data_IF_565903578571
#
_entry.id   IF_565903578571
#
_cell.length_a   1.000
_cell.length_b   1.000
_cell.length_c   1.000
_cell.angle_alpha   90.00
_cell.angle_beta   90.00
_cell.angle_gamma   90.00
#
_symmetry.space_group_name_H-M   'P 1'
#
loop_
_entity.id
_entity.type
_entity.pdbx_description
1 polymer ?
#
# COMPACT_ATOMS: atom_id res chain seq x y z
N UNK A 1 -40.54 -23.73 4.21
CA UNK A 1 -39.76 -24.07 5.17
C UNK A 1 -39.14 -25.44 5.10
N UNK A 2 -37.99 -25.42 4.34
CA UNK A 2 -37.25 -26.69 4.57
C UNK A 2 -35.77 -26.16 4.79
N UNK A 3 -35.23 -27.36 6.11
CA UNK A 3 -34.40 -27.08 6.45
C UNK A 3 -33.44 -27.86 5.95
N UNK A 4 -32.05 -27.30 5.21
CA UNK A 4 -31.12 -28.02 4.56
C UNK A 4 -30.31 -28.79 5.64
N UNK A 5 -29.75 -29.73 6.12
CA UNK A 5 -28.39 -29.88 7.13
C UNK A 5 -27.44 -29.69 6.46
N UNK A 6 -26.91 -28.41 7.03
CA UNK A 6 -25.32 -28.82 6.60
C UNK A 6 -24.43 -29.82 7.67
N UNK A 7 -23.91 -30.99 7.01
CA UNK A 7 -22.69 -31.99 7.86
C UNK A 7 -21.42 -31.13 6.91
N UNK A 8 -21.13 -30.38 8.28
CA UNK A 8 -19.41 -29.81 8.26
C UNK A 8 -19.37 -30.71 9.72
N UNK A 9 -17.61 -30.44 10.33
CA UNK A 9 -17.62 -31.00 11.17
C UNK A 9 -17.37 -30.17 12.70
N UNK A 10 -18.32 -31.13 13.67
CA UNK A 10 -18.99 -30.81 14.74
C UNK A 10 -17.65 -29.82 15.74
N UNK A 11 -18.45 -28.54 15.67
CA UNK A 11 -17.23 -27.36 16.27
C UNK A 11 -18.03 -27.14 17.79
N UNK A 12 -17.32 -28.24 18.79
CA UNK A 12 -17.80 -27.76 19.97
C UNK A 12 -17.69 -26.09 20.64
N UNK A 13 -18.96 -25.71 20.61
CA UNK A 13 -18.73 -24.14 21.49
C UNK A 13 -18.20 -24.21 22.63
N UNK A 14 -17.30 -24.93 23.39
CA UNK A 14 -17.11 -24.95 25.01
C UNK A 14 -15.16 -25.56 24.85
N UNK A 15 -14.79 -26.04 23.45
CA UNK A 15 -13.18 -26.24 23.61
C UNK A 15 -12.76 -24.78 23.64
N UNK A 16 -12.45 -23.90 24.86
CA UNK A 16 -11.47 -23.15 24.78
C UNK A 16 -10.05 -23.71 24.71
N UNK A 17 -9.10 -23.69 23.42
CA UNK A 17 -8.19 -24.32 23.72
C UNK A 17 -7.18 -23.62 22.28
N UNK A 18 -7.13 -23.37 21.33
CA UNK A 18 -6.49 -22.26 20.61
C UNK A 18 -6.69 -21.04 20.48
N UNK A 19 -6.82 -20.10 21.79
CA UNK A 19 -6.54 -18.55 20.97
C UNK A 19 -5.08 -18.73 20.55
N UNK A 20 -4.84 -18.79 19.50
CA UNK A 20 -3.25 -17.97 18.90
C UNK A 20 -3.98 -16.21 19.45
N UNK A 21 -3.02 -16.07 20.03
CA UNK A 21 -2.98 -14.89 21.39
C UNK A 21 -2.29 -13.82 20.26
N UNK A 22 -3.17 -12.49 19.70
CA UNK A 22 -1.91 -12.15 18.79
C UNK A 22 -0.81 -11.99 19.29
N UNK A 23 0.07 -11.96 18.31
CA UNK A 23 1.44 -11.20 19.13
C UNK A 23 1.28 -9.40 19.49
N UNK A 24 1.07 -9.47 20.75
CA UNK A 24 0.83 -8.10 21.75
C UNK A 24 2.76 -7.98 21.79
N UNK A 25 3.15 -7.47 20.83
CA UNK A 25 4.56 -6.69 21.05
C UNK A 25 3.89 -5.61 21.99
N UNK A 26 3.58 -5.58 23.33
CA UNK A 26 4.09 -4.82 24.12
C UNK A 26 4.90 -4.40 25.09
N UNK A 27 5.68 -3.95 24.02
CA UNK A 27 7.15 -2.82 24.41
C UNK A 27 7.47 -1.42 24.47
N UNK A 28 6.26 -0.86 24.99
CA UNK A 28 5.72 0.67 25.04
C UNK A 28 5.70 1.39 23.65
N UNK A 29 5.97 2.68 24.19
CA UNK A 29 6.31 3.51 22.62
C UNK A 29 7.83 3.63 22.54
N UNK A 30 7.32 3.09 20.91
CA UNK A 30 9.02 2.78 20.59
C UNK A 30 9.73 4.24 20.35
N UNK A 31 10.83 4.56 21.11
CA UNK A 31 11.56 5.43 20.68
C UNK A 31 12.29 5.74 19.73
N UNK A 32 12.05 7.21 19.15
CA UNK A 32 12.39 7.51 17.64
C UNK A 32 14.09 7.50 17.84
N UNK A 33 15.10 7.30 17.38
CA UNK A 33 16.39 7.47 17.13
C UNK A 33 16.58 8.85 16.96
N UNK A 34 17.70 9.72 17.25
CA UNK A 34 18.16 10.57 17.07
C UNK A 34 19.40 10.64 16.07
N UNK A 35 19.91 11.36 14.97
CA UNK A 35 21.00 11.42 14.14
C UNK A 35 22.05 11.77 14.62
N UNK A 36 23.23 10.99 14.88
CA UNK A 36 24.48 11.78 15.64
C UNK A 36 25.23 12.12 14.61
N UNK A 37 25.12 11.38 13.45
CA UNK A 37 26.32 11.87 12.30
C UNK A 37 25.66 11.54 10.87
N UNK A 38 26.53 11.90 9.59
CA UNK A 38 25.91 11.56 8.46
C UNK A 38 25.67 10.25 8.19
N UNK A 39 25.11 10.21 7.70
CA UNK A 39 24.10 8.38 7.13
C UNK A 39 25.07 7.85 5.32
N UNK A 40 25.40 6.85 5.61
CA UNK A 40 26.20 6.02 4.64
C UNK A 40 26.11 4.71 4.41
N UNK A 41 24.29 4.34 3.71
CA UNK A 41 24.22 3.28 4.04
C UNK A 41 23.35 2.72 2.49
N UNK A 42 23.19 1.28 2.29
CA UNK A 42 22.18 1.01 1.11
C UNK A 42 21.52 0.25 1.77
N UNK A 43 20.13 -0.09 1.25
CA UNK A 43 18.74 -0.19 2.05
C UNK A 43 17.99 -1.08 0.61
N UNK A 44 17.91 -2.07 0.15
CA UNK A 44 16.79 -3.01 -0.13
C UNK A 44 15.70 -3.21 0.76
N UNK A 45 14.68 -2.79 -0.28
CA UNK A 45 13.56 -2.87 0.22
C UNK A 45 12.28 -3.96 -0.49
N UNK A 46 11.57 -4.68 0.24
CA UNK A 46 10.86 -5.27 0.17
C UNK A 46 10.05 -5.50 -1.29
N UNK A 47 9.18 -5.98 -1.60
CA UNK A 47 8.25 -6.11 -2.86
C UNK A 47 7.20 -4.99 -2.64
N UNK A 48 6.84 -4.42 -3.92
CA UNK A 48 5.61 -3.61 -3.65
C UNK A 48 4.24 -4.00 -3.48
N UNK A 49 3.86 -3.85 -2.20
CA UNK A 49 2.19 -4.31 -2.21
C UNK A 49 1.47 -3.92 -2.96
N UNK A 50 1.55 -2.72 -3.51
CA UNK A 50 0.56 -2.84 -5.20
C UNK A 50 0.49 -3.54 -6.17
N UNK A 51 2.15 -3.77 -6.25
CA UNK A 51 2.54 -4.35 -7.65
C UNK A 51 1.74 -6.43 -7.21
N UNK A 52 2.32 -6.87 -6.28
CA UNK A 52 2.22 -8.17 -5.73
C UNK A 52 0.89 -8.06 -5.47
N UNK A 53 -0.19 -7.51 -4.76
CA UNK A 53 -1.48 -7.70 -4.72
C UNK A 53 -2.24 -7.83 -6.87
N UNK A 54 -1.60 -7.22 -7.68
CA UNK A 54 -2.08 -7.08 -8.69
C UNK A 54 -1.68 -8.22 -9.33
N UNK A 55 -0.55 -8.97 -9.25
CA UNK A 55 -0.02 -10.03 -9.89
C UNK A 55 -0.57 -11.11 -9.07
N UNK A 56 -0.87 -11.32 -7.58
CA UNK A 56 -1.66 -12.38 -7.22
C UNK A 56 -3.05 -12.44 -8.33
N UNK A 57 -3.55 -11.36 -7.91
CA UNK A 57 -5.09 -11.75 -9.06
C UNK A 57 -4.88 -11.54 -9.89
N UNK A 58 -4.26 -11.19 -10.63
CA UNK A 58 -3.94 -11.65 -12.29
C UNK A 58 -3.74 -13.04 -13.09
N UNK A 59 -2.60 -14.09 -11.74
CA UNK A 59 -1.98 -15.15 -11.53
C UNK A 59 -3.23 -16.08 -11.11
N UNK A 60 -4.37 -15.59 -10.33
CA UNK A 60 -5.41 -16.66 -9.59
C UNK A 60 -5.98 -16.94 -11.42
N UNK A 61 -5.94 -15.65 -11.86
CA UNK A 61 -7.31 -15.65 -12.73
C UNK A 61 -6.45 -15.75 -14.49
N UNK A 62 -5.10 -16.21 -14.61
CA UNK A 62 -4.34 -16.53 -15.56
C UNK A 62 -5.23 -18.16 -15.89
N UNK A 63 -4.51 -17.91 -17.35
CA UNK A 63 -4.55 -19.42 -17.97
C UNK A 63 -4.11 -20.63 -17.75
N UNK A 64 -2.84 -20.19 -17.31
CA UNK A 64 -1.05 -21.04 -16.95
C UNK A 64 -0.95 -20.75 -15.23
N UNK A 65 0.26 -21.68 -14.84
CA UNK A 65 0.47 -21.13 -13.34
C UNK A 65 1.43 -20.11 -13.56
N UNK A 66 1.54 -19.32 -12.59
CA UNK A 66 2.34 -17.76 -12.43
C UNK A 66 3.44 -18.44 -11.33
N UNK A 67 4.74 -17.88 -11.57
CA UNK A 67 5.27 -17.74 -10.26
C UNK A 67 6.35 -16.05 -9.89
N UNK A 68 5.83 -15.69 -8.64
CA UNK A 68 6.04 -14.38 -8.08
C UNK A 68 7.43 -14.22 -7.21
N UNK A 69 8.13 -13.72 -7.83
CA UNK A 69 9.54 -13.24 -7.26
C UNK A 69 9.88 -12.35 -6.65
N UNK A 70 10.12 -12.56 -5.09
CA UNK A 70 10.07 -11.56 -4.26
C UNK A 70 8.83 -10.79 -4.31
N UNK A 71 7.26 -11.67 -3.65
CA UNK A 71 6.53 -10.82 -3.47
C UNK A 71 6.50 -10.17 -2.45
N UNK A 72 5.86 -8.96 -1.69
CA UNK A 72 5.64 -8.85 -0.42
C UNK A 72 5.26 -9.98 0.35
N UNK A 73 6.17 -10.25 1.51
CA UNK A 73 5.41 -10.71 2.72
C UNK A 73 4.71 -9.83 3.77
N UNK A 74 3.85 -9.74 3.99
CA UNK A 74 2.99 -8.71 4.46
C UNK A 74 1.47 -9.13 4.94
N UNK A 75 1.00 -8.39 5.90
CA UNK A 75 -0.35 -8.66 6.43
C UNK A 75 -1.16 -8.50 5.30
N UNK A 76 -1.43 -7.61 4.07
CA UNK A 76 -2.34 -7.28 3.18
C UNK A 76 -1.93 -7.98 2.29
N UNK A 77 -1.07 -8.78 1.59
CA UNK A 77 -0.69 -9.84 0.83
C UNK A 77 -0.79 -11.08 1.23
N UNK A 78 -0.94 -11.68 2.58
CA UNK A 78 -1.25 -12.64 3.19
C UNK A 78 -2.67 -13.06 3.14
N UNK A 79 -3.65 -11.85 3.51
CA UNK A 79 -4.78 -11.60 3.31
C UNK A 79 -5.35 -12.01 1.94
N UNK A 80 -4.88 -11.05 1.02
CA UNK A 80 -4.86 -11.62 -0.02
C UNK A 80 -5.03 -13.10 -1.28
N UNK A 81 -3.73 -13.51 -0.50
CA UNK A 81 -2.98 -14.62 -0.91
C UNK A 81 -4.36 -16.18 -0.16
N UNK A 82 -4.87 -15.42 1.15
CA UNK A 82 -5.66 -16.76 1.82
C UNK A 82 -6.86 -16.50 1.12
N UNK A 83 -7.43 -15.39 0.47
CA UNK A 83 -8.61 -15.16 0.12
C UNK A 83 -8.69 -15.85 -1.60
N UNK A 84 -7.72 -16.06 -2.32
CA UNK A 84 -7.58 -16.31 -3.56
C UNK A 84 -7.62 -17.81 -3.00
N UNK A 85 -6.67 -18.38 -2.09
CA UNK A 85 -6.80 -19.63 -1.73
C UNK A 85 -8.24 -20.44 -1.30
N UNK A 86 -8.83 -19.29 -0.48
CA UNK A 86 -10.50 -19.89 -0.13
C UNK A 86 -11.67 -20.19 -1.68
N UNK A 87 -11.16 -19.57 -2.88
CA UNK A 87 -11.62 -19.03 -3.76
C UNK A 87 -11.48 -20.27 -4.52
N UNK A 88 -10.49 -21.48 -3.99
CA UNK A 88 -9.97 -22.33 -4.75
C UNK A 88 -8.57 -22.29 -5.44
N UNK A 89 -7.81 -21.61 -5.39
CA UNK A 89 -6.63 -21.18 -6.23
C UNK A 89 -5.69 -21.86 -5.35
N UNK A 90 -4.68 -22.37 -6.19
CA UNK A 90 -3.22 -22.97 -5.63
C UNK A 90 -2.22 -22.28 -5.24
N UNK A 91 -1.96 -21.81 -4.36
CA UNK A 91 -0.82 -21.01 -3.51
C UNK A 91 -0.14 -22.11 -2.87
N UNK A 92 1.81 -21.95 -3.81
CA UNK A 92 2.97 -22.69 -3.01
C UNK A 92 3.54 -21.91 -2.79
N UNK A 93 4.14 -21.80 -1.38
CA UNK A 93 5.26 -20.91 -1.01
C UNK A 93 6.51 -22.06 -1.73
N UNK A 94 7.65 -21.22 -2.13
CA UNK A 94 8.99 -21.91 -2.74
C UNK A 94 9.96 -20.83 -1.69
N UNK A 95 11.20 -21.65 -2.01
CA UNK A 95 12.68 -20.61 -1.74
C UNK A 95 12.98 -19.50 -1.96
N UNK A 96 12.54 -18.45 -1.01
CA UNK A 96 12.73 -17.28 -1.58
C UNK A 96 14.19 -16.69 -2.30
N UNK A 97 14.11 -16.04 -3.34
CA UNK A 97 15.06 -15.34 -3.96
C UNK A 97 15.68 -14.31 -3.34
N UNK A 98 14.97 -13.10 -2.75
CA UNK A 98 15.23 -12.70 -1.76
C UNK A 98 15.46 -12.53 -0.16
N UNK A 99 16.38 -11.57 0.34
CA UNK A 99 15.96 -11.77 1.84
C UNK A 99 14.61 -11.34 2.85
N UNK A 100 13.40 -11.29 1.83
CA UNK A 100 11.87 -10.99 2.25
C UNK A 100 10.81 -11.82 2.49
N UNK A 101 11.07 -13.01 2.41
CA UNK A 101 10.83 -13.84 2.45
C UNK A 101 10.45 -15.12 1.39
N UNK A 102 9.35 -15.57 0.91
CA UNK A 102 8.90 -16.79 -0.10
C UNK A 102 9.02 -16.34 -1.40
N UNK A 103 9.05 -16.81 -2.07
CA UNK A 103 8.18 -16.98 -3.79
C UNK A 103 6.94 -17.37 -3.64
N UNK A 104 6.45 -16.94 -4.55
CA UNK A 104 5.08 -17.58 -4.77
C UNK A 104 4.97 -18.11 -6.10
N UNK A 105 4.17 -19.62 -6.06
CA UNK A 105 4.06 -20.52 -7.38
C UNK A 105 2.47 -20.50 -6.94
N UNK A 106 1.31 -19.77 -8.21
CA UNK A 106 0.07 -19.64 -8.03
C UNK A 106 -0.40 -20.58 -9.09
N UNK A 107 -1.17 -21.58 -8.74
CA UNK A 107 -1.68 -21.96 -10.45
C UNK A 107 -3.68 -22.55 -9.59
N UNK A 108 -3.76 -21.61 -11.11
CA UNK A 108 -5.22 -21.37 -11.01
C UNK A 108 -5.77 -21.77 -11.51
N UNK A 109 -7.26 -21.95 -10.95
CA UNK A 109 -8.17 -23.23 -10.99
C UNK A 109 -9.34 -23.28 -12.16
N UNK A 110 -9.62 -23.86 -12.76
CA UNK A 110 -10.15 -24.11 -13.72
C UNK A 110 -12.08 -23.30 -13.57
N UNK A 111 -12.06 -23.52 -12.30
CA UNK A 111 -13.43 -22.67 -11.73
C UNK A 111 -12.97 -21.86 -10.29
N UNK A 112 -13.35 -20.57 -10.29
CA UNK A 112 -13.51 -20.34 -8.68
C UNK A 112 -14.68 -20.94 -7.83
N UNK A 113 -14.42 -21.80 -6.62
CA UNK A 113 -15.75 -21.32 -5.89
C UNK A 113 -16.21 -20.69 -4.74
N UNK A 114 -17.42 -20.77 -4.62
CA UNK A 114 -17.69 -20.08 -3.41
C UNK A 114 -18.14 -20.89 -2.02
N UNK A 115 -19.49 -19.99 -1.29
CA UNK A 115 -18.80 -21.13 -0.11
C UNK A 115 -18.16 -20.93 1.55
N UNK A 116 -17.84 -19.40 1.08
CA UNK A 116 -16.26 -18.62 1.65
C UNK A 116 -17.17 -17.41 2.23
N UNK A 117 -15.44 -17.16 3.79
CA UNK A 117 -16.15 -15.52 4.23
C UNK A 117 -14.63 -15.05 3.91
N UNK A 118 -14.41 -13.97 3.19
CA UNK A 118 -13.23 -12.92 3.03
C UNK A 118 -13.22 -12.34 4.15
N UNK A 119 -11.67 -12.43 5.01
CA UNK A 119 -11.76 -11.27 6.08
C UNK A 119 -10.54 -10.50 4.64
N UNK A 120 -11.38 -9.24 5.13
CA UNK A 120 -10.16 -8.04 4.19
C UNK A 120 -8.96 -7.67 5.76
N UNK A 121 -8.81 -7.79 6.54
CA UNK A 121 -8.73 -6.61 7.79
C UNK A 121 -8.63 -5.37 7.13
N UNK A 122 -7.47 -4.55 7.15
CA UNK A 122 -7.85 -3.25 7.06
C UNK A 122 -6.91 -3.40 5.33
N UNK A 123 -6.65 -3.86 4.81
CA UNK A 123 -6.06 -4.19 3.41
C UNK A 123 -7.15 -3.55 2.23
N UNK A 124 -7.17 -2.58 1.84
CA UNK A 124 -7.66 -2.11 1.23
C UNK A 124 -7.54 -2.49 -0.75
N UNK A 125 -6.78 -2.70 -1.07
CA UNK A 125 -7.00 -3.83 -2.32
C UNK A 125 -7.87 -5.05 -1.98
N UNK A 126 -7.10 -5.77 -0.92
CA UNK A 126 -8.30 -7.09 -0.74
C UNK A 126 -9.75 -6.52 -0.84
N UNK A 127 -10.20 -5.87 -0.10
CA UNK A 127 -11.28 -5.11 -0.50
C UNK A 127 -12.06 -4.84 -1.44
N UNK A 128 -11.11 -4.29 -2.07
CA UNK A 128 -11.97 -3.73 -3.38
C UNK A 128 -11.53 -4.57 -4.95
N UNK A 129 -10.38 -5.17 -4.47
CA UNK A 129 -10.19 -6.19 -6.03
C UNK A 129 -10.58 -7.35 -5.53
N UNK A 130 -11.08 -8.25 -4.42
CA UNK A 130 -11.52 -9.53 -4.47
C UNK A 130 -13.06 -9.50 -4.70
N UNK A 131 -14.15 -8.23 -4.83
CA UNK A 131 -15.36 -8.56 -4.60
C UNK A 131 -15.53 -9.10 -6.17
N UNK A 132 -15.04 -8.07 -7.57
CA UNK A 132 -15.04 -8.31 -8.96
C UNK A 132 -14.67 -9.97 -9.03
N UNK A 133 -13.56 -10.70 -8.32
CA UNK A 133 -12.56 -11.97 -8.53
C UNK A 133 -14.12 -12.74 -7.94
N UNK A 134 -14.35 -12.60 -6.97
CA UNK A 134 -15.56 -13.37 -6.52
C UNK A 134 -17.07 -13.77 -6.89
N UNK A 135 -17.31 -12.20 -7.55
CA UNK A 135 -17.96 -12.34 -8.39
C UNK A 135 -18.26 -13.60 -9.88
N UNK A 136 -16.96 -14.10 -10.30
CA UNK A 136 -16.68 -15.13 -11.06
C UNK A 136 -16.61 -16.44 -10.38
N UNK A 137 -16.65 -16.64 -9.20
CA UNK A 137 -16.92 -17.74 -8.18
C UNK A 137 -18.53 -18.33 -8.69
N UNK A 138 -18.22 -19.53 -8.67
CA UNK A 138 -19.70 -20.36 -7.73
C UNK A 138 -20.40 -19.98 -6.67
N UNK A 139 -21.25 -19.85 -6.12
CA UNK A 139 -21.83 -19.45 -4.90
C UNK A 139 -21.89 -18.38 -4.00
N UNK A 140 -22.65 -18.37 -2.50
CA UNK A 140 -21.71 -17.04 -1.67
C UNK A 140 -20.71 -16.72 -1.06
N UNK A 141 -20.45 -15.33 -1.17
CA UNK A 141 -19.57 -15.24 -0.37
C UNK A 141 -19.51 -13.66 0.13
N UNK A 142 -19.32 -13.78 1.47
CA UNK A 142 -18.81 -12.66 2.52
C UNK A 142 -17.53 -12.28 2.68
N UNK A 143 -18.10 -10.87 3.01
CA UNK A 143 -17.24 -10.15 3.01
C UNK A 143 -17.37 -9.51 4.73
N UNK A 144 -16.07 -9.54 4.91
CA UNK A 144 -16.03 -8.53 6.41
C UNK A 144 -14.50 -7.71 6.53
N UNK A 145 -13.57 -7.04 7.82
CA UNK A 145 -12.72 -6.83 8.08
C UNK A 145 -12.37 -6.21 9.56
N UNK A 146 -11.32 -5.87 10.13
CA UNK A 146 -11.14 -5.19 11.01
C UNK A 146 -12.37 -3.52 11.45
N UNK A 147 -12.44 -2.91 12.48
CA UNK A 147 -13.76 -2.33 12.79
C UNK A 147 -13.59 -1.01 11.88
N UNK A 148 -11.86 -0.83 11.78
CA UNK A 148 -11.66 0.47 10.70
C UNK A 148 -12.06 0.41 9.07
N UNK A 149 -11.79 -1.00 8.78
CA UNK A 149 -12.46 -1.42 7.19
C UNK A 149 -13.53 -1.03 7.26
N UNK A 150 -14.57 -1.39 8.35
CA UNK A 150 -15.72 -0.74 7.98
C UNK A 150 -16.43 0.31 8.07
N UNK A 151 -15.42 1.24 8.50
CA UNK A 151 -15.96 2.15 8.40
C UNK A 151 -15.58 3.48 6.98
N UNK A 152 -14.61 2.91 5.95
CA UNK A 152 -13.97 2.93 4.73
C UNK A 152 -15.45 3.13 3.67
N UNK A 153 -15.34 3.65 2.66
CA UNK A 153 -16.47 3.25 1.72
C UNK A 153 -16.36 1.98 0.56
N UNK A 154 -17.02 1.49 0.57
CA UNK A 154 -17.55 0.67 -0.11
C UNK A 154 -18.47 0.42 -1.26
N UNK A 155 -19.35 1.65 -1.12
CA UNK A 155 -20.66 1.98 -1.62
C UNK A 155 -20.35 1.53 -3.67
N UNK A 156 -19.34 2.19 -3.86
CA UNK A 156 -19.03 2.11 -5.52
C UNK A 156 -18.77 1.06 -6.19
N UNK A 157 -18.17 0.00 -5.16
CA UNK A 157 -17.83 -1.37 -5.52
C UNK A 157 -18.99 -2.17 -5.50
N UNK A 158 -19.72 -2.23 -4.57
CA UNK A 158 -20.74 -2.66 -4.22
C UNK A 158 -22.11 -2.21 -5.36
N UNK A 159 -21.77 -1.16 -5.87
CA UNK A 159 -22.78 -0.52 -6.68
C UNK A 159 -22.32 -1.22 -7.79
N UNK A 160 -20.93 -0.85 -8.38
CA UNK A 160 -21.10 -1.68 -9.50
C UNK A 160 -21.07 -2.78 -9.83
N UNK A 161 -20.88 -3.81 -8.78
CA UNK A 161 -21.49 -5.19 -8.86
C UNK A 161 -22.73 -5.45 -9.19
N UNK A 162 -23.43 -4.83 -8.24
CA UNK A 162 -24.59 -4.90 -8.63
C UNK A 162 -25.66 -4.46 -10.17
N UNK A 163 -24.76 -2.98 -10.71
CA UNK A 163 -24.85 -2.94 -12.42
C UNK A 163 -24.50 -3.92 -13.25
N UNK A 164 -23.31 -4.98 -12.81
CA UNK A 164 -22.98 -5.71 -13.50
C UNK A 164 -23.36 -6.79 -13.57
N UNK A 165 -25.15 -6.95 -12.44
CA UNK A 165 -26.02 -7.93 -12.42
C UNK A 165 -25.43 -9.19 -11.29
N UNK A 166 -24.66 -8.68 -10.83
CA UNK A 166 -24.13 -9.86 -9.25
C UNK A 166 -25.61 -9.03 -8.26
N UNK A 167 -25.80 -10.44 -7.85
CA UNK A 167 -26.99 -10.25 -6.24
C UNK A 167 -25.88 -10.00 -5.28
N UNK A 168 -26.07 -9.10 -4.81
CA UNK A 168 -25.16 -8.14 -3.43
C UNK A 168 -26.51 -8.19 -2.45
N UNK A 169 -25.56 -8.51 -1.30
CA UNK A 169 -26.82 -8.25 0.38
C UNK A 169 -25.43 -7.51 1.03
N UNK A 170 -26.45 -5.66 1.18
CA UNK A 170 -24.87 -5.34 1.89
C UNK A 170 -26.05 -4.62 2.79
N UNK A 171 -27.84 -5.33 3.31
CA UNK A 171 -28.76 -4.11 3.85
C UNK A 171 -28.56 -2.97 3.82
N UNK A 172 -28.30 -2.39 3.04
CA UNK A 172 -27.62 -0.61 1.84
C UNK A 172 -27.20 -0.02 2.97
N UNK A 173 -26.04 -0.71 3.94
CA UNK A 173 -24.98 -0.18 4.49
C UNK A 173 -23.99 0.87 3.93
N UNK A 174 -24.11 -0.03 2.00
CA UNK A 174 -22.67 0.74 1.70
C UNK A 174 -21.32 0.50 2.08
N UNK A 175 -21.23 -0.05 2.77
CA UNK A 175 -20.14 -1.01 4.17
C UNK A 175 -19.71 -2.07 3.90
N UNK A 176 -18.65 -2.37 4.44
CA UNK A 176 -18.35 -4.08 4.92
C UNK A 176 -18.88 -4.19 6.29
N UNK A 177 -20.14 -5.22 6.90
CA UNK A 177 -20.04 -6.25 6.42
C UNK A 177 -20.63 -6.39 4.88
N UNK A 178 -20.78 -7.44 3.79
CA UNK A 178 -21.99 -7.71 2.82
C UNK A 178 -21.48 -8.84 1.89
N UNK A 179 -21.99 -9.26 1.01
CA UNK A 179 -21.99 -10.62 0.57
C UNK A 179 -22.33 -10.91 -1.01
N UNK A 180 -22.05 -11.54 -1.71
CA UNK A 180 -22.28 -11.44 -3.12
C UNK A 180 -22.55 -12.90 -3.65
N UNK A 181 -23.62 -13.47 -4.26
CA UNK A 181 -23.70 -14.77 -5.03
C UNK A 181 -23.06 -14.77 -6.47
N UNK A 182 -22.16 -15.64 -6.20
CA UNK A 182 -21.75 -15.35 -7.76
C UNK A 182 -22.33 -16.58 -8.77
N UNK A 183 -22.08 -16.37 -10.34
CA UNK A 183 -23.12 -17.84 -10.87
C UNK A 183 -21.96 -18.27 -11.58
N UNK A 184 -20.67 -17.91 -11.29
CA UNK A 184 -19.94 -18.59 -12.00
C UNK A 184 -19.29 -18.08 -13.57
N UNK A 185 -20.11 -17.01 -13.83
CA UNK A 185 -19.86 -15.92 -14.82
C UNK A 185 -20.05 -14.56 -14.63
N UNK A 186 -19.49 -13.57 -15.16
CA UNK A 186 -20.27 -12.16 -14.67
C UNK A 186 -20.18 -11.85 -16.74
N UNK A 187 -21.31 -11.35 -16.62
CA UNK A 187 -21.53 -10.26 -18.26
C UNK A 187 -20.43 -9.40 -19.00
N UNK A 188 -20.40 -8.90 -18.13
CA UNK A 188 -19.58 -7.31 -18.17
C UNK A 188 -20.20 -6.27 -19.27
N UNK A 189 -19.19 -5.45 -19.89
CA UNK A 189 -20.09 -4.98 -20.94
C UNK A 189 -19.57 -3.47 -20.58
N UNK A 190 -20.51 -2.21 -20.64
CA UNK A 190 -20.62 -1.10 -20.71
C UNK A 190 -20.58 -1.09 -18.62
N UNK A 191 -20.32 0.01 -17.92
CA UNK A 191 -20.24 0.28 -16.87
C UNK A 191 -19.38 1.69 -16.61
N UNK A 192 -20.63 2.39 -15.53
CA UNK A 192 -19.98 3.90 -15.45
C UNK A 192 -19.84 3.94 -13.82
N UNK A 193 -18.98 4.50 -13.44
CA UNK A 193 -19.33 5.09 -11.92
C UNK A 193 -18.47 6.13 -11.56
N UNK A 194 -18.67 6.66 -10.22
CA UNK A 194 -18.35 7.85 -9.82
C UNK A 194 -16.82 6.70 -9.07
N UNK A 195 -15.36 7.23 -9.09
CA UNK A 195 -14.42 7.15 -8.33
C UNK A 195 -13.18 8.09 -7.66
N UNK A 196 -14.21 8.83 -7.80
CA UNK A 196 -13.56 10.48 -6.94
C UNK A 196 -12.74 10.12 -5.46
N UNK A 197 -13.44 8.75 -4.81
CA UNK A 197 -13.02 8.73 -3.79
C UNK A 197 -12.07 7.66 -3.36
N UNK A 198 -11.89 7.17 -4.70
CA UNK A 198 -10.76 5.80 -4.70
C UNK A 198 -10.32 5.22 -5.75
N UNK A 199 -9.26 5.20 -6.95
CA UNK A 199 -8.58 4.38 -7.68
C UNK A 199 -8.74 2.90 -7.47
N UNK A 200 -8.94 2.64 -6.66
CA UNK A 200 -8.95 1.22 -6.31
C UNK A 200 -10.02 0.59 -6.67
N UNK A 201 -11.34 1.05 -7.11
CA UNK A 201 -12.49 0.87 -7.67
C UNK A 201 -12.15 0.39 -8.67
N UNK A 202 -11.59 1.28 -9.36
CA UNK A 202 -10.96 1.56 -11.60
C UNK A 202 -10.68 0.00 -11.15
N UNK A 203 -9.13 0.12 -10.88
CA UNK A 203 -8.26 -0.96 -10.97
C UNK A 203 -8.72 -2.28 -10.50
N UNK A 204 -9.61 -2.67 -9.66
CA UNK A 204 -10.45 -4.09 -9.17
C UNK A 204 -11.49 -4.46 -10.13
N UNK A 205 -11.93 -3.31 -10.47
CA UNK A 205 -12.98 -3.87 -12.07
C UNK A 205 -11.92 -4.31 -13.27
N UNK A 206 -10.62 -3.47 -13.72
CA UNK A 206 -10.17 -3.73 -14.51
C UNK A 206 -9.28 -4.98 -14.57
N UNK A 207 -8.75 -5.85 -13.47
CA UNK A 207 -8.16 -6.46 -13.18
C UNK A 207 -8.99 -7.71 -13.45
N UNK A 208 -10.31 -7.87 -13.18
CA UNK A 208 -11.32 -9.24 -13.31
C UNK A 208 -12.06 -8.93 -14.85
N UNK A 209 -11.96 -7.58 -15.93
CA UNK A 209 -12.12 -7.72 -16.73
C UNK A 209 -12.32 -8.57 -17.72
N UNK A 210 -10.93 -9.04 -17.94
CA UNK A 210 -10.63 -10.06 -18.82
C UNK A 210 -11.62 -11.08 -18.81
N UNK A 211 -11.96 -11.90 -17.40
CA UNK A 211 -12.57 -12.73 -17.44
C UNK A 211 -14.24 -12.40 -17.05
N UNK A 212 -14.68 -11.17 -17.42
CA UNK A 212 -16.27 -11.24 -17.92
C UNK A 212 -16.27 -11.58 -20.08
N UNK A 213 -17.44 -11.63 -19.79
CA UNK A 213 -18.26 -12.76 -21.07
C UNK A 213 -17.94 -11.54 -22.41
N UNK A 214 -18.13 -10.01 -22.02
CA UNK A 214 -17.66 -9.44 -22.81
C UNK A 214 -16.72 -8.34 -22.69
N UNK A 215 -15.72 -8.69 -22.09
CA UNK A 215 -14.84 -7.88 -21.26
C UNK A 215 -15.70 -6.68 -19.97
N UNK A 216 -14.81 -5.37 -20.43
CA UNK A 216 -15.65 -3.99 -19.94
C UNK A 216 -15.08 -2.63 -20.09
N UNK A 217 -16.11 -1.99 -20.79
CA UNK A 217 -15.64 -0.93 -20.91
C UNK A 217 -16.49 0.07 -19.58
N UNK A 218 -15.09 1.03 -19.24
CA UNK A 218 -15.38 1.59 -17.23
C UNK A 218 -14.77 2.82 -17.36
N UNK A 219 -16.44 3.67 -17.59
CA UNK A 219 -16.06 5.27 -17.90
C UNK A 219 -16.07 6.01 -16.14
N UNK A 220 -15.47 6.63 -16.00
CA UNK A 220 -15.52 7.50 -14.32
C UNK A 220 -16.27 8.93 -15.10
N UNK A 221 -16.83 9.55 -14.12
CA UNK A 221 -18.41 10.34 -14.03
C UNK A 221 -17.57 11.53 -13.36
N UNK A 222 -16.88 11.13 -11.90
CA UNK A 222 -16.67 11.97 -10.96
C UNK A 222 -15.55 13.36 -11.85
N UNK A 223 -15.98 14.51 -11.00
CA UNK A 223 -14.59 15.68 -11.37
C UNK A 223 -13.31 15.25 -11.41
N UNK A 224 -12.94 14.53 -10.15
CA UNK A 224 -11.41 14.54 -9.49
C UNK A 224 -11.34 12.79 -10.10
N UNK A 225 -9.75 12.29 -9.97
CA UNK A 225 -9.60 11.02 -10.42
C UNK A 225 -8.17 10.57 -9.56
N UNK A 226 -8.17 10.52 -8.02
CA UNK A 226 -7.07 10.31 -7.38
C UNK A 226 -6.16 9.25 -7.96
N UNK A 227 -4.60 9.25 -7.52
CA UNK A 227 -3.40 8.41 -7.84
C UNK A 227 -3.68 7.56 -9.30
N UNK A 228 -3.89 7.80 -10.37
CA UNK A 228 -4.49 7.98 -11.94
C UNK A 228 -2.65 6.71 -12.49
N UNK A 229 -1.31 7.54 -11.39
CA UNK A 229 -0.87 6.20 -11.48
C UNK A 229 -0.86 4.76 -11.10
N UNK A 230 -1.69 4.74 -9.63
CA UNK A 230 -1.97 3.27 -9.75
C UNK A 230 -3.38 2.64 -10.52
N UNK A 231 -3.69 3.16 -11.46
CA UNK A 231 -4.63 2.76 -12.68
C UNK A 231 -3.86 2.17 -13.37
N UNK A 232 -2.40 3.54 -14.22
CA UNK A 232 -2.01 2.85 -14.88
C UNK A 232 -0.53 1.68 -14.62
N UNK A 233 -0.62 1.57 -13.62
CA UNK A 233 0.17 -0.07 -13.03
C UNK A 233 -0.85 -0.80 -12.97
N UNK A 234 -2.23 -0.83 -13.35
CA UNK A 234 -3.11 -2.31 -13.38
C UNK A 234 -3.17 -2.54 -14.93
N UNK A 235 -2.83 -0.86 -15.56
CA UNK A 235 -3.17 -1.43 -17.23
C UNK A 235 -1.76 -2.08 -17.82
N UNK A 236 -0.68 -1.36 -16.96
CA UNK A 236 0.43 -2.21 -17.13
C UNK A 236 0.69 -3.70 -17.51
N UNK A 237 0.48 -4.27 -15.73
CA UNK A 237 0.12 -5.62 -15.36
C UNK A 237 -0.71 -6.17 -16.06
N UNK A 238 -1.52 -5.66 -16.75
CA UNK A 238 -2.63 -6.41 -17.65
C UNK A 238 -2.04 -6.58 -18.96
N UNK A 239 -1.07 -5.98 -19.86
CA UNK A 239 -0.22 -5.87 -20.82
C UNK A 239 0.73 -6.63 -20.73
N UNK A 240 1.29 -6.68 -19.33
CA UNK A 240 2.77 -7.39 -19.08
C UNK A 240 2.21 -9.11 -19.27
N UNK A 241 0.51 -9.49 -18.86
CA UNK A 241 -0.27 -10.49 -19.17
C UNK A 241 -1.13 -10.87 -20.47
N UNK A 242 -0.37 -9.89 -21.66
CA UNK A 242 -1.07 -10.18 -22.95
C UNK A 242 -2.39 -9.79 -22.62
N UNK A 243 -2.79 -8.81 -21.67
CA UNK A 243 -3.99 -8.32 -21.80
C UNK A 243 -4.12 -7.01 -22.57
N UNK A 244 -4.41 -6.86 -23.90
CA UNK A 244 -4.90 -5.02 -24.49
C UNK A 244 -5.71 -4.18 -24.42
N UNK A 245 -5.10 -3.73 -22.91
CA UNK A 245 -5.92 -2.58 -22.43
C UNK A 245 -5.77 -1.27 -23.17
N UNK A 246 -7.06 -0.82 -23.51
CA UNK A 246 -7.45 0.74 -24.58
C UNK A 246 -7.47 1.33 -23.59
N UNK A 247 -6.82 2.80 -23.59
CA UNK A 247 -7.09 4.01 -22.63
C UNK A 247 -8.08 4.64 -23.85
N UNK A 248 -9.12 4.90 -24.04
CA UNK A 248 -10.06 5.18 -24.74
C UNK A 248 -10.14 7.09 -24.61
N UNK A 249 -9.86 7.50 -23.43
CA UNK A 249 -9.66 8.84 -23.17
C UNK A 249 -9.05 9.03 -21.51
N UNK A 250 -9.26 9.97 -21.27
CA UNK A 250 -8.97 10.07 -19.84
C UNK A 250 -9.41 9.29 -18.01
N UNK A 251 -11.14 9.31 -19.03
CA UNK A 251 -11.90 8.35 -17.76
C UNK A 251 -12.16 7.75 -18.36
N UNK A 252 -11.61 6.88 -19.65
CA UNK A 252 -12.79 5.40 -19.89
C UNK A 252 -11.68 4.63 -20.54
N UNK A 253 -11.51 3.34 -19.57
CA UNK A 253 -10.99 2.12 -20.22
C UNK A 253 -11.87 1.28 -20.80
N UNK A 254 -11.32 0.53 -21.89
CA UNK A 254 -11.73 -0.76 -22.19
C UNK A 254 -10.81 -2.15 -22.40
N UNK A 255 -11.35 -2.97 -21.62
CA UNK A 255 -10.81 -4.15 -21.05
C UNK A 255 -11.36 -5.39 -21.76
N UNK A 256 -10.89 -5.67 -23.18
CA UNK A 256 -11.50 -6.67 -23.76
C UNK A 256 -11.45 -8.13 -22.75
N UNK A 257 -12.58 -9.25 -23.68
CA UNK A 257 -12.38 -10.20 -22.91
C UNK A 257 -11.46 -11.33 -23.28
N UNK A 258 -10.70 -11.87 -22.97
CA UNK A 258 -9.38 -12.17 -23.16
C UNK A 258 -9.01 -12.92 -22.23
N UNK A 259 -7.83 -14.45 -22.74
CA UNK A 259 -7.08 -15.07 -21.68
C UNK A 259 -6.12 -14.09 -21.15
N UNK A 260 -5.71 -14.14 -19.71
CA UNK A 260 -4.73 -13.61 -18.55
C UNK A 260 -3.63 -14.79 -19.42
N UNK A 261 -2.40 -14.21 -19.26
CA UNK A 261 -1.26 -15.03 -19.41
C UNK A 261 -0.86 -15.70 -18.06
N UNK A 262 0.10 -17.25 -17.96
CA UNK A 262 0.44 -17.72 -16.86
C UNK A 262 1.76 -16.59 -16.85
N UNK A 263 3.00 -16.42 -16.07
CA UNK A 263 4.16 -15.78 -16.57
C UNK A 263 4.83 -15.82 -15.11
N UNK A 264 6.44 -15.98 -15.18
CA UNK A 264 7.42 -15.70 -14.41
C UNK A 264 7.54 -13.69 -14.24
N UNK A 265 7.35 -13.72 -12.80
CA UNK A 265 7.38 -11.62 -12.57
C UNK A 265 8.34 -11.16 -11.23
N UNK A 266 9.17 -10.56 -11.40
CA UNK A 266 9.89 -10.50 -10.31
C UNK A 266 9.15 -9.18 -10.09
N UNK A 267 8.52 -8.88 -8.26
CA UNK A 267 8.30 -7.77 -8.17
C UNK A 267 8.69 -6.94 -7.86
N UNK A 268 8.96 -5.65 -8.52
CA UNK A 268 9.44 -4.33 -7.69
C UNK A 268 9.19 -4.02 -6.61
N UNK A 269 10.76 -3.32 -5.92
CA UNK A 269 10.74 -2.87 -4.41
C UNK A 269 9.47 -1.35 -4.37
N UNK A 270 9.10 -1.71 -3.31
CA UNK A 270 8.26 -0.71 -2.97
C UNK A 270 8.76 0.52 -2.66
N UNK A 271 8.75 1.51 -3.79
CA UNK A 271 9.39 2.84 -4.28
C UNK A 271 8.75 3.69 -2.93
N UNK A 272 7.81 3.65 -2.01
CA UNK A 272 7.23 4.61 -1.32
C UNK A 272 6.91 4.33 0.00
N UNK A 273 7.97 2.79 0.22
CA UNK A 273 8.16 2.64 1.37
C UNK A 273 9.97 3.02 1.49
N UNK A 274 10.69 3.60 0.32
CA UNK A 274 11.95 3.42 0.12
C UNK A 274 11.87 5.31 0.48
N UNK A 275 10.78 6.05 0.52
CA UNK A 275 10.79 7.53 1.20
C UNK A 275 11.29 7.59 2.65
N UNK A 276 10.99 7.01 3.26
CA UNK A 276 11.51 7.08 5.05
C UNK A 276 13.12 7.57 5.02
N UNK A 277 13.59 6.47 4.29
CA UNK A 277 15.20 6.03 4.01
C UNK A 277 15.94 7.37 3.61
N UNK A 278 15.31 7.89 2.41
CA UNK A 278 15.75 8.75 1.31
C UNK A 278 15.66 10.19 2.01
N UNK A 279 14.66 10.62 2.88
CA UNK A 279 14.58 11.46 3.81
C UNK A 279 14.83 11.64 4.95
N UNK A 280 15.78 10.86 5.52
CA UNK A 280 16.70 9.89 6.84
C UNK A 280 18.03 11.04 6.51
N UNK A 281 18.40 10.71 4.89
CA UNK A 281 19.66 11.44 4.81
C UNK A 281 19.50 12.66 4.24
N UNK A 282 18.35 13.76 4.29
CA UNK A 282 17.94 14.88 3.68
C UNK A 282 18.03 15.32 5.22
N UNK A 283 17.67 14.48 6.75
CA UNK A 283 17.66 14.97 7.83
C UNK A 283 18.88 15.05 8.84
N UNK A 284 19.71 14.09 8.76
CA UNK A 284 20.74 13.42 9.30
C UNK A 284 22.32 14.19 8.24
N UNK A 285 21.66 14.49 6.83
CA UNK A 285 23.20 14.22 6.01
C UNK A 285 23.36 13.04 5.71
N UNK A 286 24.45 13.17 4.38
CA UNK A 286 24.98 11.78 4.55
C UNK A 286 24.63 10.76 2.68
N UNK A 287 24.35 9.67 2.52
CA UNK A 287 24.26 9.25 1.26
C UNK A 287 23.15 7.83 2.03
N UNK A 288 22.09 7.85 1.02
CA UNK A 288 21.48 6.40 1.16
C UNK A 288 21.22 6.30 -0.25
N UNK A 289 21.45 4.68 -0.45
CA UNK A 289 21.77 4.05 -1.42
C UNK A 289 19.93 2.82 -1.73
N UNK A 290 19.11 3.09 -2.46
CA UNK A 290 17.84 2.05 -2.10
C UNK A 290 18.59 1.13 -3.91
N UNK A 291 19.06 0.02 -3.18
CA UNK A 291 18.64 -1.07 -3.82
C UNK A 291 17.71 -1.94 -5.03
N UNK A 292 17.67 -2.30 -6.36
CA UNK A 292 16.53 -2.97 -6.94
C UNK A 292 15.69 -1.85 -7.62
N UNK A 293 16.49 -0.69 -7.97
CA UNK A 293 15.61 0.53 -8.40
C UNK A 293 15.41 0.26 -9.56
N UNK A 294 14.08 0.08 -10.28
CA UNK A 294 13.22 0.40 -11.78
C UNK A 294 14.01 1.27 -12.38
N UNK A 295 14.65 1.00 -13.39
CA UNK A 295 14.78 1.71 -14.75
C UNK A 295 13.51 2.60 -15.30
N UNK A 296 12.54 1.56 -15.25
CA UNK A 296 10.70 2.22 -15.67
C UNK A 296 9.67 1.42 -14.60
N UNK A 297 9.36 2.58 -14.27
CA UNK A 297 7.98 1.98 -13.55
C UNK A 297 6.83 2.99 -13.13
N UNK A 298 5.40 2.79 -12.76
CA UNK A 298 4.20 3.12 -12.61
C UNK A 298 4.38 3.46 -11.21
N UNK A 299 5.36 2.89 -10.13
CA UNK A 299 4.80 3.54 -9.01
C UNK A 299 5.41 4.85 -8.76
N UNK A 300 4.30 5.47 -7.88
CA UNK A 300 4.32 6.75 -7.20
C UNK A 300 5.53 7.05 -6.70
N UNK A 301 6.19 6.61 -6.22
CA UNK A 301 7.61 6.58 -5.52
C UNK A 301 8.85 6.74 -6.14
N UNK A 302 8.79 6.85 -7.36
CA UNK A 302 9.36 6.84 -8.52
C UNK A 302 9.24 8.60 -8.65
N UNK A 303 8.45 9.17 -7.98
CA UNK A 303 8.75 10.89 -8.29
C UNK A 303 9.35 11.73 -7.11
N UNK A 304 9.66 10.85 -5.88
CA UNK A 304 10.97 11.18 -4.94
C UNK A 304 12.42 11.09 -6.02
N UNK A 305 12.81 10.67 -7.10
CA UNK A 305 13.71 11.68 -7.43
C UNK A 305 13.84 12.99 -8.42
N UNK A 306 12.31 13.38 -8.72
CA UNK A 306 12.24 15.20 -8.70
C UNK A 306 11.87 15.83 -7.53
N UNK A 307 11.07 15.21 -6.64
CA UNK A 307 10.87 15.73 -5.38
C UNK A 307 11.94 16.18 -4.54
N UNK A 308 12.41 15.01 -3.89
CA UNK A 308 13.98 15.06 -2.81
C UNK A 308 14.87 16.22 -3.23
N UNK A 309 14.74 16.64 -4.63
CA UNK A 309 15.74 17.63 -4.97
C UNK A 309 15.74 18.92 -4.76
N UNK A 310 14.47 19.36 -4.35
CA UNK A 310 13.80 20.75 -3.91
C UNK A 310 13.98 20.92 -2.40
N UNK A 311 14.64 19.46 -1.72
CA UNK A 311 15.03 20.16 -0.21
C UNK A 311 16.39 19.73 -0.45
N UNK A 312 16.97 20.14 -1.46
CA UNK A 312 18.40 20.17 -1.57
C UNK A 312 19.26 18.89 -1.59
N UNK A 313 18.79 17.79 -1.74
CA UNK A 313 19.41 16.64 -1.82
C UNK A 313 20.17 17.12 -3.37
N UNK A 314 20.82 16.09 -3.60
CA UNK A 314 21.24 15.37 -5.06
C UNK A 314 20.41 13.96 -5.15
N UNK A 315 20.08 13.32 -6.12
CA UNK A 315 19.58 12.13 -6.27
C UNK A 315 20.12 11.85 -7.97
N UNK A 316 20.47 10.78 -7.81
CA UNK A 316 20.74 10.10 -9.73
C UNK A 316 20.08 8.91 -9.31
N UNK A 317 19.44 8.25 -10.72
CA UNK A 317 19.02 6.86 -10.79
C UNK A 317 19.67 6.12 -11.73
N UNK A 318 20.13 5.07 -11.53
CA UNK A 318 20.80 4.23 -12.63
C UNK A 318 21.29 2.96 -11.69
N UNK A 319 22.15 2.13 -12.93
CA UNK A 319 22.59 0.77 -12.23
C UNK A 319 21.86 -0.27 -11.28
N UNK A 320 20.49 0.31 -11.46
CA UNK A 320 20.02 -0.99 -10.66
C UNK A 320 20.03 0.31 -9.28
N UNK A 321 19.75 1.41 -9.07
CA UNK A 321 19.51 2.01 -7.70
C UNK A 321 19.06 3.37 -7.92
N UNK A 322 18.32 3.65 -6.89
CA UNK A 322 18.48 4.92 -6.46
C UNK A 322 19.25 5.71 -5.74
N UNK A 323 20.31 6.18 -5.87
CA UNK A 323 21.17 6.98 -4.49
C UNK A 323 20.44 8.65 -4.68
N UNK A 324 20.93 9.17 -3.44
CA UNK A 324 20.24 10.25 -2.84
C UNK A 324 21.57 10.88 -1.76
N UNK A 325 21.76 11.30 -1.95
CA UNK A 325 23.32 12.41 -1.42
C UNK A 325 22.65 13.92 -0.83
N UNK A 326 22.98 14.43 0.35
CA UNK A 326 22.32 15.13 1.30
C UNK A 326 24.43 15.82 1.87
N UNK A 327 24.76 17.01 1.49
CA UNK A 327 26.26 17.25 2.22
C UNK A 327 26.23 17.31 3.68
N UNK A 328 24.97 18.37 4.31
CA UNK A 328 24.34 18.74 5.60
C UNK A 328 23.31 18.68 5.64
N UNK A 329 23.19 17.83 6.71
CA UNK A 329 21.70 17.73 7.07
C UNK A 329 20.75 18.84 8.00
N UNK A 330 19.49 18.53 8.08
CA UNK A 330 18.58 19.69 8.75
C UNK A 330 19.50 19.17 10.49
N UNK A 331 19.26 18.13 11.06
CA UNK A 331 19.67 17.80 12.22
C UNK A 331 21.03 18.55 12.76
N UNK A 332 22.27 18.66 11.74
CA UNK A 332 23.50 19.18 11.71
C UNK A 332 23.06 20.91 11.82
N UNK A 333 21.98 21.11 11.60
CA UNK A 333 22.09 23.03 11.55
C UNK A 333 22.12 22.84 9.49
N UNK A 334 21.76 22.55 9.03
CA UNK A 334 20.81 22.69 7.32
C UNK A 334 19.89 23.61 7.58
N UNK A 335 20.27 24.79 6.96
CA UNK A 335 18.87 25.24 6.28
C UNK A 335 17.74 24.80 5.35
N UNK A 336 16.89 24.44 4.93
CA UNK A 336 16.37 23.72 3.86
C UNK A 336 15.15 24.41 3.73
N UNK A 337 14.61 25.00 2.24
CA UNK A 337 13.50 25.91 2.33
C UNK A 337 12.32 25.07 2.47
N UNK A 338 11.21 25.09 2.54
CA UNK A 338 9.83 24.83 2.18
C UNK A 338 9.69 24.81 1.02
N UNK A 339 8.29 24.28 0.55
CA UNK A 339 7.92 23.92 -0.91
C UNK A 339 6.83 24.25 -1.18
N UNK A 340 6.16 24.34 -2.14
CA UNK A 340 4.36 24.34 -2.47
C UNK A 340 4.66 23.02 -3.80
N UNK A 341 3.89 21.05 -3.23
CA UNK A 341 3.60 20.24 -3.86
C UNK A 341 2.58 20.19 -4.17
N UNK A 342 1.87 19.61 -5.67
CA UNK A 342 0.39 19.09 -5.89
C UNK A 342 0.91 17.58 -5.73
N UNK A 343 0.57 17.14 -4.62
CA UNK A 343 0.78 15.50 -4.35
C UNK A 343 -1.05 14.56 -4.83
N UNK A 344 -1.45 15.23 -6.04
CA UNK A 344 -2.56 14.77 -6.24
C UNK A 344 -2.63 13.25 -6.59
N UNK A 345 -1.52 13.06 -7.60
CA UNK A 345 -1.26 11.75 -7.86
C UNK A 345 -0.17 11.05 -7.20
N UNK A 346 0.53 11.78 -6.11
CA UNK A 346 1.27 11.03 -4.97
C UNK A 346 1.20 11.16 -3.87
N UNK A 347 -0.35 10.84 -3.45
CA UNK A 347 -0.78 11.07 -2.13
C UNK A 347 -0.53 10.43 -0.99
N UNK A 348 0.15 9.37 -1.25
CA UNK A 348 0.78 8.57 -0.62
C UNK A 348 2.06 8.92 0.20
N UNK A 349 2.77 9.68 -0.43
CA UNK A 349 3.92 9.91 -0.14
C UNK A 349 3.50 10.91 0.72
N UNK A 350 2.63 11.92 0.89
CA UNK A 350 2.34 12.95 1.89
C UNK A 350 2.92 13.13 3.47
N UNK A 351 2.47 11.86 3.45
CA UNK A 351 3.13 12.18 5.14
C UNK A 351 4.14 12.16 5.77
N UNK A 352 5.01 11.42 4.72
CA UNK A 352 6.53 11.54 5.21
C UNK A 352 7.26 12.62 4.34
N UNK A 353 6.62 13.35 3.17
CA UNK A 353 6.58 14.93 3.02
C UNK A 353 6.55 15.73 4.10
N UNK A 354 5.07 15.70 4.68
CA UNK A 354 5.07 16.80 5.68
C UNK A 354 5.49 16.82 6.88
N UNK A 355 6.11 15.55 7.34
CA UNK A 355 7.21 15.89 8.71
C UNK A 355 8.43 16.34 7.74
N UNK A 356 8.86 15.89 6.75
CA UNK A 356 9.93 17.18 6.30
C UNK A 356 9.82 18.13 6.16
N UNK A 357 9.08 18.83 5.94
CA UNK A 357 8.19 20.00 5.90
C UNK A 357 8.51 20.73 6.78
N UNK A 358 7.69 20.28 7.99
CA UNK A 358 7.74 20.51 9.63
C UNK A 358 9.30 21.04 10.12
N UNK A 359 10.49 20.47 9.53
CA UNK A 359 11.20 20.45 10.00
C UNK A 359 12.38 21.08 9.02
N UNK A 360 11.63 21.99 7.75
CA UNK A 360 12.39 23.14 7.03
C UNK A 360 11.81 24.49 7.47
N UNK A 361 13.05 25.92 6.97
CA UNK A 361 13.13 26.65 7.28
C UNK A 361 12.17 27.88 6.93
N UNK A 362 11.49 27.70 6.20
CA UNK A 362 10.20 27.96 5.47
C UNK A 362 8.89 27.44 5.26
N UNK A 363 7.65 27.73 5.23
CA UNK A 363 6.61 27.73 4.95
C UNK A 363 6.36 26.53 4.05
N UNK A 364 5.91 25.73 4.14
CA UNK A 364 5.42 24.84 2.97
C UNK A 364 3.85 24.27 2.80
N UNK A 365 3.39 23.82 1.25
CA UNK A 365 1.94 23.97 1.11
C UNK A 365 1.93 22.74 0.27
N UNK A 366 1.26 21.50 0.91
CA UNK A 366 1.16 20.05 0.31
C UNK A 366 -0.40 19.85 -0.18
N UNK A 367 -0.80 19.93 -1.70
CA UNK A 367 -2.54 20.40 -2.02
C UNK A 367 -2.52 18.72 -2.97
N UNK A 368 -3.75 18.85 -3.58
CA UNK A 368 -4.45 17.77 -4.40
C UNK A 368 -4.96 16.52 -3.67
N UNK A 369 -4.58 16.58 -2.10
CA UNK A 369 -4.43 15.09 -0.66
C UNK A 369 -5.68 15.15 -0.11
N UNK A 370 -6.72 15.48 -0.83
CA UNK A 370 -7.86 15.69 -0.01
C UNK A 370 -8.73 14.16 0.00
N UNK A 371 -8.19 13.04 -0.85
CA UNK A 371 -8.63 11.93 -0.73
C UNK A 371 -8.07 11.45 0.48
N UNK A 372 -7.19 11.71 1.09
CA UNK A 372 -6.19 11.32 2.21
C UNK A 372 -7.25 10.89 3.46
N UNK A 373 -8.76 11.35 3.48
CA UNK A 373 -8.86 11.30 4.57
C UNK A 373 -9.76 9.95 4.57
N UNK A 374 -9.89 9.57 3.29
CA UNK A 374 -10.39 8.32 3.85
C UNK A 374 -9.97 6.92 3.66
N UNK A 375 -8.28 7.04 4.06
CA UNK A 375 -7.01 6.56 4.25
C UNK A 375 -7.38 5.61 5.11
N UNK A 376 -6.42 4.65 5.50
CA UNK A 376 -6.19 3.86 6.74
C UNK A 376 -6.70 4.90 8.29
N UNK A 377 -6.62 5.91 8.32
CA UNK A 377 -7.12 7.21 9.07
C UNK A 377 -7.18 8.07 8.35
N UNK A 378 -8.09 9.62 9.08
CA UNK A 378 -8.19 10.73 8.41
C UNK A 378 -6.36 11.43 8.48
N UNK A 379 -5.46 10.91 7.33
CA UNK A 379 -4.04 11.49 7.20
C UNK A 379 -4.00 12.77 7.76
N UNK A 380 -5.07 13.60 6.74
CA UNK A 380 -4.91 14.96 6.99
C UNK A 380 -5.04 15.96 8.40
N UNK A 381 -5.84 15.12 9.07
CA UNK A 381 -6.13 15.40 10.32
C UNK A 381 -5.14 14.87 11.45
N UNK A 382 -4.74 13.79 10.92
CA UNK A 382 -3.85 13.15 11.88
C UNK A 382 -2.28 13.61 12.05
N UNK A 383 -2.13 14.32 10.61
CA UNK A 383 -0.85 14.85 10.57
C UNK A 383 -0.77 16.32 10.57
N UNK A 384 -1.67 16.64 10.75
CA UNK A 384 -2.06 18.28 11.49
C UNK A 384 -1.87 18.24 13.04
N UNK A 385 -2.65 17.34 13.95
CA UNK A 385 -3.04 17.00 15.22
C UNK A 385 -1.66 16.90 15.34
N UNK A 386 -0.29 15.56 15.09
CA UNK A 386 1.04 15.44 15.43
C UNK A 386 2.13 16.19 14.99
N UNK A 387 1.79 16.79 13.89
CA UNK A 387 2.62 18.14 13.63
C UNK A 387 2.23 19.14 14.68
N UNK A 388 1.10 19.67 15.15
CA UNK A 388 0.88 20.53 15.71
C UNK A 388 1.75 20.01 17.36
N UNK A 389 1.42 19.28 17.68
CA UNK A 389 1.52 18.81 18.79
C UNK A 389 3.04 18.66 19.39
N UNK A 390 3.91 18.72 18.43
CA UNK A 390 5.78 18.60 18.35
C UNK A 390 6.10 20.14 18.02
N UNK A 391 5.06 20.79 17.87
CA UNK A 391 5.09 22.82 18.02
C UNK A 391 5.48 23.19 16.55
N UNK A 392 4.91 22.50 15.58
CA UNK A 392 4.66 23.04 13.50
C UNK A 392 3.28 23.94 14.02
N UNK A 393 3.64 24.64 13.21
CA UNK A 393 1.80 25.53 13.09
C UNK A 393 1.34 24.97 11.99
N UNK A 394 -0.17 24.51 11.57
CA UNK A 394 -0.45 23.29 10.70
C UNK A 394 -1.80 24.05 10.59
N UNK A 395 -2.04 24.21 9.45
CA UNK A 395 -3.39 24.71 9.18
C UNK A 395 -3.75 23.13 7.94
N UNK A 396 -4.63 22.98 8.42
CA UNK A 396 -5.69 22.32 7.73
C UNK A 396 -6.65 22.11 6.58
N UNK A 397 -5.95 22.19 5.17
CA UNK A 397 -7.70 22.47 4.49
C UNK A 397 -8.44 21.31 3.34
N UNK A 398 -9.57 21.31 2.84
CA UNK A 398 -10.50 20.41 2.32
C UNK A 398 -9.07 19.04 1.35
N UNK A 399 -8.48 20.64 0.65
CA UNK A 399 -7.47 19.33 -0.18
C UNK A 399 -5.98 19.35 0.35
N UNK A 400 -5.69 19.45 1.37
CA UNK A 400 -4.14 19.68 1.82
C UNK A 400 -3.83 20.25 3.30
N UNK A 401 -2.72 20.33 3.30
CA UNK A 401 -1.97 20.93 4.35
C UNK A 401 -0.84 22.30 4.46
N UNK A 402 -0.94 23.56 4.90
CA UNK A 402 -0.01 24.60 4.89
C UNK A 402 0.81 24.34 6.51
N UNK A 403 1.98 24.37 6.32
CA UNK A 403 2.97 23.72 7.41
C UNK A 403 4.04 24.57 7.53
N UNK A 404 4.25 25.73 8.51
CA UNK A 404 4.77 26.86 9.16
C UNK A 404 5.61 25.90 10.10
N UNK A 405 7.12 26.42 9.76
CA UNK A 405 7.96 26.20 10.88
C UNK A 405 7.80 26.85 12.12
N UNK A 406 7.93 25.72 13.50
CA UNK A 406 7.86 26.32 14.56
C UNK A 406 9.09 25.64 15.40
N UNK A 407 8.94 26.57 17.29
CA UNK A 407 9.57 25.98 18.18
C UNK A 407 9.33 24.51 18.54
N UNK A 408 9.89 23.37 17.60
CA UNK A 408 9.48 21.55 17.71
C UNK A 408 9.98 21.40 18.74
N UNK A 409 9.22 20.43 19.32
CA UNK A 409 10.25 19.79 21.05
C UNK A 409 9.40 18.04 20.64
N UNK A 410 10.06 17.53 21.45
CA UNK A 410 10.05 15.74 21.79
C UNK A 410 8.59 15.42 22.10
N UNK A 411 7.85 14.80 21.99
CA UNK A 411 6.31 14.49 22.11
C UNK A 411 6.24 12.81 21.46
N UNK A 412 5.69 11.57 21.96
CA UNK A 412 4.69 11.17 21.65
C UNK A 412 4.33 11.06 20.55
N UNK A 413 4.22 10.29 19.53
CA UNK A 413 3.36 10.43 18.48
C UNK A 413 2.34 8.75 17.73
N UNK A 414 1.30 9.60 17.69
CA UNK A 414 0.61 8.33 16.98
C UNK A 414 0.58 8.04 15.89
N UNK A 415 0.55 7.15 15.76
CA UNK A 415 0.46 5.70 14.33
C UNK A 415 -1.06 6.07 13.98
N UNK A 416 -2.03 5.99 15.13
CA UNK A 416 -3.35 5.63 14.72
C UNK A 416 -3.62 4.60 13.35
N UNK A 417 -2.87 3.06 13.96
CA UNK A 417 -3.02 1.89 12.98
C UNK A 417 -2.45 2.26 11.56
N UNK A 418 -1.82 3.37 11.52
CA UNK A 418 -1.27 3.88 9.74
C UNK A 418 0.30 3.92 9.90
N UNK A 419 0.95 2.63 8.84
CA UNK A 419 2.33 2.85 8.52
C UNK A 419 3.04 3.87 8.66
N UNK A 420 2.06 4.85 7.57
CA UNK A 420 2.85 6.36 6.86
C UNK A 420 2.93 6.76 8.18
N UNK A 421 1.87 7.03 9.11
CA UNK A 421 2.28 8.25 10.34
C UNK A 421 3.43 7.34 10.68
N UNK A 422 3.20 6.18 11.16
CA UNK A 422 4.82 5.66 12.43
C UNK A 422 5.72 5.88 11.67
N UNK A 423 6.00 5.85 10.94
CA UNK A 423 7.18 6.45 9.40
C UNK A 423 7.83 7.39 9.58
N UNK A 424 6.08 8.66 9.52
CA UNK A 424 6.84 9.88 9.32
C UNK A 424 7.15 10.52 11.34
N UNK A 425 6.80 10.08 12.17
CA UNK A 425 7.53 9.97 13.31
C UNK A 425 8.59 9.83 13.65
N UNK A 426 9.10 8.82 12.88
CA UNK A 426 10.33 8.53 13.12
C UNK A 426 11.58 8.96 12.26
N UNK A 427 10.78 10.11 11.11
CA UNK A 427 11.50 11.18 10.87
C UNK A 427 11.75 12.62 11.36
N UNK A 428 10.73 12.63 12.39
CA UNK A 428 10.96 13.73 12.90
C UNK A 428 11.75 13.27 14.37
N UNK A 429 11.88 12.37 14.57
CA UNK A 429 12.50 11.43 15.79
C UNK A 429 14.33 11.75 15.47
N UNK A 430 14.37 11.49 13.95
CA UNK A 430 15.72 12.15 13.62
C UNK A 430 16.61 13.35 14.07
N UNK A 431 15.59 14.30 13.91
CA UNK A 431 16.12 15.59 14.38
C UNK A 431 15.44 16.42 15.89
N UNK A 432 15.09 15.48 16.28
CA UNK A 432 14.33 16.35 17.35
C UNK A 432 14.08 14.86 18.99
N UNK A 433 14.73 15.07 20.07
CA UNK A 433 15.21 14.27 20.82
C UNK A 433 13.82 14.19 21.54
N UNK A 434 13.05 13.47 21.85
CA UNK A 434 12.24 13.11 23.19
C UNK A 434 11.00 12.62 22.04
N UNK A 435 11.19 12.25 20.87
CA UNK A 435 10.07 11.40 19.80
C UNK A 435 10.31 10.18 20.75
N UNK A 436 8.87 9.74 20.80
CA UNK A 436 8.17 7.80 20.42
C UNK A 436 6.91 8.04 20.13
N UNK A 437 6.95 6.86 19.14
CA UNK A 437 6.05 5.92 18.23
C UNK A 437 4.82 5.01 19.49
N UNK A 438 3.71 5.25 19.45
CA UNK A 438 3.10 4.97 20.15
C UNK A 438 2.88 3.19 19.51
N UNK A 439 2.62 3.16 18.04
CA UNK A 439 2.63 1.80 17.53
C UNK A 439 3.56 2.08 15.92
N UNK A 440 4.49 1.67 16.05
CA UNK A 440 5.69 1.10 15.06
C UNK A 440 5.23 -0.14 14.62
N UNK A 441 4.56 -1.11 14.78
CA UNK A 441 4.68 -2.39 14.68
C UNK A 441 3.17 -2.24 13.28
N UNK A 442 2.71 -0.94 13.50
CA UNK A 442 2.01 -0.51 12.39
C UNK A 442 2.28 -0.66 10.90
N UNK A 443 3.73 -0.73 10.88
CA UNK A 443 4.52 -0.61 9.81
C UNK A 443 4.90 -1.96 8.99
N UNK A 444 4.51 -2.95 9.96
CA UNK A 444 4.02 -4.42 9.46
C UNK A 444 3.09 -4.70 7.92
N UNK A 445 2.20 -3.39 8.03
CA UNK A 445 1.47 -3.35 6.85
C UNK A 445 2.02 -3.95 5.36
N UNK A 446 2.98 -3.25 5.32
CA UNK A 446 4.10 -2.88 4.24
C UNK A 446 5.48 -3.06 4.37
N UNK A 447 5.98 -3.01 5.41
CA UNK A 447 7.47 -3.18 5.97
C UNK A 447 7.21 -3.66 6.93
N UNK A 448 7.29 -4.94 7.79
CA UNK A 448 7.53 -5.87 8.61
C UNK A 448 9.01 -5.55 9.79
N UNK A 449 10.05 -5.43 8.36
CA UNK A 449 11.63 -5.05 9.17
C UNK A 449 11.70 -3.52 9.15
N UNK A 450 10.70 -2.53 8.97
CA UNK A 450 11.20 -1.18 9.22
C UNK A 450 12.04 -0.78 10.51
N UNK A 451 11.18 -1.10 11.57
CA UNK A 451 11.98 -0.75 12.69
C UNK A 451 13.59 -1.11 12.49
N UNK A 452 13.76 -2.80 12.24
CA UNK A 452 15.09 -2.80 12.23
C UNK A 452 16.30 -1.99 11.11
N UNK A 453 15.40 -1.91 10.21
CA UNK A 453 16.06 -1.76 8.74
C UNK A 453 16.53 0.01 8.96
N UNK A 454 15.25 1.04 10.00
CA UNK A 454 15.67 2.06 10.68
C UNK A 454 16.78 2.31 11.33
N UNK A 455 17.48 1.35 12.23
CA UNK A 455 17.88 1.19 13.60
C UNK A 455 19.45 0.84 12.90
N UNK A 456 19.32 0.24 11.65
CA UNK A 456 20.64 -0.30 10.79
C UNK A 456 21.21 1.00 9.67
N UNK A 457 19.72 1.81 9.49
CA UNK A 457 20.32 3.09 8.84
C UNK A 457 20.88 3.83 9.61
N UNK A 458 20.28 3.96 10.93
CA UNK A 458 20.67 4.97 11.90
C UNK A 458 22.53 4.83 12.21
N UNK A 459 22.36 3.55 12.32
CA UNK A 459 23.97 3.20 12.86
C UNK A 459 24.80 2.87 11.89
N UNK A 460 24.72 3.22 10.79
CA UNK A 460 25.56 3.83 9.78
C UNK A 460 26.26 5.32 9.78
N UNK A 461 25.53 5.66 10.57
CA UNK A 461 26.00 7.47 11.16
C UNK A 461 27.27 7.25 11.84
N UNK A 462 28.06 7.94 11.30
CA UNK A 462 29.34 8.06 11.95
C UNK A 462 30.30 6.97 12.07
N UNK A 463 30.21 5.92 10.82
CA UNK A 463 31.24 4.91 10.83
C UNK A 463 32.01 4.93 9.71
N UNK A 464 33.61 4.70 9.96
CA UNK A 464 34.04 5.16 8.51
C UNK A 464 34.01 3.87 8.09
N UNK A 465 33.14 4.34 6.50
CA UNK A 465 33.36 3.30 5.07
C UNK A 465 33.36 2.60 4.57
N UNK A 466 33.58 1.71 5.92
CA UNK A 466 33.32 0.14 5.45
C UNK A 466 32.05 -0.60 5.31
N UNK A 467 31.30 -1.12 4.54
CA UNK A 467 30.22 -2.05 3.80
C UNK A 467 29.46 -2.18 4.80
N UNK A 468 28.73 -1.93 5.36
CA UNK A 468 27.79 -2.49 6.18
C UNK A 468 26.96 -3.08 5.25
N UNK A 469 26.94 -4.25 4.61
CA UNK A 469 26.07 -4.95 4.36
C UNK A 469 25.45 -5.56 5.75
N UNK A 470 24.25 -5.10 5.29
CA UNK A 470 22.94 -5.87 6.60
C UNK A 470 22.87 -7.17 6.35
N UNK A 471 23.41 -7.70 7.83
CA UNK A 471 23.19 -8.88 7.63
C UNK A 471 22.51 -10.24 7.15
N UNK A 472 22.69 -11.00 6.73
CA UNK A 472 21.07 -12.07 6.26
C UNK A 472 20.82 -12.41 7.66
N UNK A 473 19.31 -12.88 8.12
CA UNK A 473 18.39 -13.25 9.44
C UNK A 473 18.66 -14.43 9.03
N UNK A 474 18.95 -15.01 9.89
CA UNK A 474 18.59 -16.88 10.28
C UNK A 474 17.36 -16.41 10.72
N UNK A 475 16.17 -17.25 9.60
CA UNK A 475 14.50 -17.44 10.34
C UNK A 475 15.00 -17.97 11.34
#
# INVERSE_FOLDING_TARGET
MEIFRYSGPDVDPTSSDDESEPLQHDDGPWPAPVADGPIDARVQIPGSKSLTNRELVLSALASAPSTLRGPLAARDTELMTTALGQLGTGVERLEGTGRFGDDLRITPRRRLEGGVSIDCGLAGTVMRFMPPVAALALGPVAFDGDDAARRRPMRTTIEALVALGVEVRDDHRGRLPFSLYGTGSVRGGKLTIDASASSQFVSGLLLAAPRFRSGLTLRHTGEQLPSVPHIDMTIETLRGRGVDVERVDERTWRVPSSPIAGAEVTIEPDLSNAEPFLIGAIVAGGTVRIDDWPDRTTQVGAQLAEILPQFGARVSVGDGALVLHKERGIAQGSRVDGVDLDLGEAGELAPNLAALCALCSTPSRLRGIGHLRGHETDRLAALATELTKIGADVTEHDDGLDIAPGPLRGAEWSAYGDHRMATSGTIIGLAIEGVSIDDIGSTAKTLPEFPQLWRDLIASAGGDGDDVRLAAFDV
#
